data_IF_061090529038
#
_entry.id   IF_061090529038
#
_cell.length_a   1.000
_cell.length_b   1.000
_cell.length_c   1.000
_cell.angle_alpha   90.00
_cell.angle_beta   90.00
_cell.angle_gamma   90.00
#
_symmetry.space_group_name_H-M   'P 1'
#
loop_
_entity.id
_entity.type
_entity.pdbx_description
1 polymer ?
#
# COMPACT_ATOMS: atom_id res chain seq x y z
N UNK A 1 0.09 -2.82 40.85
CA UNK A 1 0.40 -2.23 39.31
C UNK A 1 0.83 -3.71 37.81
N UNK A 2 -0.71 -3.36 37.92
CA UNK A 2 -0.31 -3.80 36.28
C UNK A 2 -0.16 -3.22 35.35
N UNK A 3 0.34 -4.01 34.81
CA UNK A 3 1.39 -3.44 33.49
C UNK A 3 0.38 -3.54 32.71
N UNK A 4 -0.51 -2.19 32.45
CA UNK A 4 -1.11 -2.02 30.98
C UNK A 4 -0.60 -2.11 29.76
N UNK A 5 -0.24 -3.76 29.35
CA UNK A 5 0.46 -4.21 28.13
C UNK A 5 -0.42 -3.11 27.18
N UNK A 6 0.15 -1.45 26.34
CA UNK A 6 -0.13 -0.91 26.08
C UNK A 6 0.42 -1.61 24.57
N UNK A 7 -1.18 -2.21 23.77
CA UNK A 7 -1.11 -2.74 22.98
C UNK A 7 -0.82 -1.97 21.81
N UNK A 8 0.40 -2.87 21.04
CA UNK A 8 1.21 -2.01 20.03
C UNK A 8 0.40 -1.55 18.78
N UNK A 9 0.25 -0.85 17.70
CA UNK A 9 -0.66 0.05 17.60
C UNK A 9 -0.88 -0.96 16.30
N UNK A 10 -2.10 -1.63 16.02
CA UNK A 10 -1.95 -2.40 15.12
C UNK A 10 -2.74 -2.03 13.58
N UNK A 11 -2.12 -2.54 12.71
CA UNK A 11 -2.93 -2.46 11.25
C UNK A 11 -4.02 -2.52 11.09
N UNK A 12 -5.12 -1.95 11.33
CA UNK A 12 -6.68 -2.78 11.01
C UNK A 12 -7.42 -2.41 9.61
N UNK A 13 -6.55 -1.76 8.94
CA UNK A 13 -7.07 -1.59 7.48
C UNK A 13 -6.19 -0.79 6.72
N UNK A 14 -6.49 -1.43 5.12
CA UNK A 14 -5.41 -0.84 4.35
C UNK A 14 -5.94 -0.64 2.89
N UNK A 15 -6.20 0.52 2.67
CA UNK A 15 -7.30 1.02 1.48
C UNK A 15 -6.02 1.37 -0.06
N UNK A 16 -6.49 1.32 -1.32
CA UNK A 16 -5.86 1.84 -2.31
C UNK A 16 -6.75 2.54 -2.93
N UNK A 17 -6.76 3.66 -3.49
CA UNK A 17 -7.52 4.40 -4.73
C UNK A 17 -6.69 4.92 -5.62
N UNK A 18 -7.45 5.12 -6.70
CA UNK A 18 -6.97 5.83 -8.05
C UNK A 18 -6.56 4.86 -9.32
N UNK A 19 -7.25 3.91 -9.39
CA UNK A 19 -6.74 3.24 -10.83
C UNK A 19 -5.83 2.23 -10.64
N UNK A 20 -5.39 2.03 -9.38
CA UNK A 20 -3.83 1.29 -8.97
C UNK A 20 -4.21 -0.19 -10.03
N UNK A 21 -3.53 -0.28 -11.03
CA UNK A 21 -3.69 -1.53 -12.22
C UNK A 21 -5.26 -1.53 -12.79
N UNK A 22 -5.90 -2.36 -12.25
CA UNK A 22 -7.46 -2.40 -12.60
C UNK A 22 -8.65 -2.07 -11.78
N UNK A 23 -7.87 -1.44 -10.46
CA UNK A 23 -8.65 -1.40 -9.47
C UNK A 23 -9.06 0.12 -9.79
N UNK A 24 -10.12 0.62 -10.49
CA UNK A 24 -10.83 1.55 -10.75
C UNK A 24 -11.64 2.41 -9.47
N UNK A 25 -12.34 1.56 -8.35
CA UNK A 25 -12.76 2.04 -7.27
C UNK A 25 -11.95 1.83 -6.09
N UNK A 26 -11.90 2.81 -5.58
CA UNK A 26 -10.99 2.44 -3.96
C UNK A 26 -11.42 1.17 -3.47
N UNK A 27 -10.47 0.24 -3.28
CA UNK A 27 -10.42 -0.76 -2.49
C UNK A 27 -9.89 -0.93 -1.19
N UNK A 28 -10.76 -1.18 0.20
CA UNK A 28 -10.74 -0.99 1.25
C UNK A 28 -10.32 -2.91 2.18
N UNK A 29 -9.13 -3.05 2.63
CA UNK A 29 -9.30 -4.55 3.65
C UNK A 29 -9.12 -4.30 4.53
N UNK A 30 -9.66 -4.94 5.51
CA UNK A 30 -9.59 -5.40 7.11
C UNK A 30 -8.49 -5.88 7.21
N UNK A 31 -7.86 -5.68 8.02
CA UNK A 31 -6.58 -6.80 8.83
C UNK A 31 -7.09 -6.70 9.80
N UNK A 32 -6.88 -7.92 10.31
CA UNK A 32 -7.19 -8.24 11.74
C UNK A 32 -6.08 -9.83 12.23
N UNK A 33 -5.48 -9.97 13.41
CA UNK A 33 -4.15 -10.68 13.51
C UNK A 33 -4.69 -11.94 12.49
N UNK A 34 -5.26 -12.55 12.13
CA UNK A 34 -5.54 -13.39 10.83
C UNK A 34 -6.98 -12.55 9.85
N UNK A 35 -5.96 -12.54 8.92
CA UNK A 35 -7.18 -12.30 7.84
C UNK A 35 -6.71 -13.26 6.95
N UNK A 36 -7.63 -14.11 6.13
CA UNK A 36 -7.49 -14.72 5.39
C UNK A 36 -8.23 -14.53 4.12
N UNK A 37 -7.15 -13.90 3.16
CA UNK A 37 -7.77 -13.74 1.86
C UNK A 37 -8.15 -14.53 0.57
N UNK A 38 -9.24 -15.15 0.90
CA UNK A 38 -10.14 -15.98 -0.27
C UNK A 38 -10.83 -15.68 -1.23
N UNK A 39 -10.72 -16.09 -2.68
CA UNK A 39 -11.16 -15.21 -3.97
C UNK A 39 -10.59 -16.17 -5.16
N UNK A 40 -11.72 -16.13 -6.10
CA UNK A 40 -11.28 -16.92 -6.94
C UNK A 40 -10.14 -16.80 -8.31
N UNK A 41 -9.15 -17.45 -8.24
CA UNK A 41 -7.95 -17.09 -9.13
C UNK A 41 -8.46 -16.11 -10.09
N UNK A 42 -7.51 -14.68 -10.21
CA UNK A 42 -7.63 -14.40 -11.42
C UNK A 42 -8.38 -12.69 -11.49
N UNK A 43 -9.07 -12.22 -10.05
CA UNK A 43 -9.93 -11.40 -9.74
C UNK A 43 -9.17 -9.86 -9.55
N UNK A 44 -8.06 -9.44 -9.38
CA UNK A 44 -7.10 -9.15 -8.59
C UNK A 44 -6.50 -9.19 -7.24
N UNK A 45 -6.63 -10.37 -6.70
CA UNK A 45 -5.94 -10.64 -5.09
C UNK A 45 -4.41 -9.72 -5.08
N UNK A 46 -3.48 -10.03 -6.40
CA UNK A 46 -2.26 -9.77 -6.30
C UNK A 46 -2.33 -8.16 -6.17
N UNK A 47 -2.79 -7.44 -6.53
CA UNK A 47 -3.45 -5.81 -6.58
C UNK A 47 -3.24 -5.69 -4.78
N UNK A 48 -4.16 -6.30 -3.92
CA UNK A 48 -4.54 -6.17 -2.80
C UNK A 48 -3.08 -6.30 -1.53
N UNK A 49 -2.37 -7.44 -2.20
CA UNK A 49 -1.45 -8.04 -1.57
C UNK A 49 -0.49 -7.18 -1.49
N UNK A 50 -0.29 -6.72 -3.31
CA UNK A 50 1.28 -5.44 -3.21
C UNK A 50 1.26 -4.41 -2.28
N UNK A 51 0.08 -3.98 -1.96
CA UNK A 51 0.03 -2.88 -0.55
C UNK A 51 0.63 -3.75 0.68
N UNK A 52 0.35 -4.44 0.82
CA UNK A 52 0.84 -5.29 2.51
C UNK A 52 2.39 -5.38 2.16
N UNK A 53 2.95 -5.86 0.90
CA UNK A 53 4.51 -6.37 0.54
C UNK A 53 4.99 -4.98 0.38
N UNK A 54 4.47 -3.52 -0.18
CA UNK A 54 5.40 -2.76 -0.07
C UNK A 54 5.30 -1.95 1.31
N UNK A 55 4.21 -2.20 2.11
CA UNK A 55 4.33 -1.67 3.99
C UNK A 55 5.34 -3.15 4.37
N UNK A 56 5.84 -4.38 4.51
CA UNK A 56 6.72 -5.47 4.61
C UNK A 56 7.92 -4.81 4.10
N UNK A 57 8.38 -4.21 2.91
CA UNK A 57 9.60 -4.22 2.04
C UNK A 57 9.89 -3.19 2.82
N UNK A 58 8.87 -1.89 2.94
CA UNK A 58 9.30 -0.31 3.74
C UNK A 58 9.92 -0.49 5.59
N UNK A 59 9.18 -1.45 6.16
CA UNK A 59 9.47 -1.67 7.48
C UNK A 59 10.93 -2.27 7.69
N UNK A 60 11.36 -3.75 6.87
CA UNK A 60 12.38 -4.24 6.46
C UNK A 60 13.78 -3.90 6.22
N UNK A 61 13.36 -2.39 5.49
CA UNK A 61 14.37 -1.65 4.81
C UNK A 61 15.81 -0.58 6.16
N UNK A 62 17.15 -1.33 5.79
CA UNK A 62 17.80 -0.90 6.67
C UNK A 62 18.51 0.51 6.56
N UNK A 63 17.60 1.16 5.53
CA UNK A 63 17.38 2.83 5.36
C UNK A 63 16.33 3.47 5.69
N UNK A 64 15.77 4.72 5.39
CA UNK A 64 14.85 5.51 5.52
C UNK A 64 14.45 5.58 4.17
N UNK A 65 13.27 4.50 3.48
CA UNK A 65 13.08 4.84 1.81
C UNK A 65 12.45 5.98 1.54
N UNK A 66 12.03 6.57 2.81
CA UNK A 66 10.63 7.48 2.60
C UNK A 66 9.52 6.88 3.18
N UNK A 67 8.21 7.25 2.35
CA UNK A 67 6.87 6.61 3.09
C UNK A 67 6.48 5.40 2.38
N UNK A 68 6.43 4.82 1.50
CA UNK A 68 6.88 3.51 0.83
C UNK A 68 7.71 3.45 0.30
N UNK A 69 8.20 2.36 0.34
CA UNK A 69 9.58 1.56 -0.44
C UNK A 69 8.89 1.11 -1.85
N UNK A 70 8.93 1.57 -2.74
CA UNK A 70 8.34 0.87 -4.36
C UNK A 70 9.20 0.02 -4.83
N UNK A 71 10.36 0.25 -4.95
CA UNK A 71 11.53 -0.30 -6.03
C UNK A 71 12.39 -1.61 -4.10
N UNK A 72 11.76 -2.73 -4.06
CA UNK A 72 12.33 -3.63 -3.28
C UNK A 72 12.06 -4.97 -3.25
N UNK A 73 12.93 -5.83 -2.92
CA UNK A 73 12.61 -7.49 -3.12
C UNK A 73 11.10 -7.95 -3.25
N UNK A 74 10.54 -7.51 -2.69
CA UNK A 74 8.78 -8.08 -2.76
C UNK A 74 8.05 -7.41 -3.95
N UNK A 75 8.21 -6.09 -3.80
CA UNK A 75 7.52 -5.34 -5.06
C UNK A 75 8.23 -4.46 -5.50
N UNK A 76 8.07 -4.50 -6.84
CA UNK A 76 9.13 -3.42 -7.29
C UNK A 76 8.29 -2.67 -8.35
N UNK A 77 8.18 -1.09 -8.43
CA UNK A 77 7.44 -0.33 -9.03
C UNK A 77 8.17 0.43 -9.60
N UNK A 78 9.24 0.59 -10.62
CA UNK A 78 10.41 1.23 -11.25
C UNK A 78 9.25 1.88 -12.40
N UNK A 79 8.36 1.70 -13.21
CA UNK A 79 7.48 2.69 -14.11
C UNK A 79 6.29 2.84 -13.52
N UNK A 80 5.80 4.07 -13.84
CA UNK A 80 4.13 4.65 -13.40
C UNK A 80 3.52 3.51 -14.35
N UNK A 81 3.44 3.44 -15.77
CA UNK A 81 2.72 2.41 -16.55
C UNK A 81 2.87 0.59 -15.75
N UNK A 82 3.24 0.82 -15.12
CA UNK A 82 3.18 -1.13 -14.25
C UNK A 82 1.91 -1.07 -13.66
N UNK A 83 1.68 0.34 -13.06
CA UNK A 83 0.51 0.91 -11.49
C UNK A 83 -0.53 1.70 -12.22
N UNK A 84 -0.16 2.44 -12.91
CA UNK A 84 -1.63 3.36 -13.79
C UNK A 84 -1.79 3.17 -14.65
N UNK A 85 -3.06 3.59 -15.00
CA UNK A 85 -3.15 3.72 -16.56
C UNK A 85 -2.79 4.39 -16.96
N UNK A 86 -2.56 5.08 -18.99
CA UNK A 86 -2.49 5.64 -19.28
C UNK A 86 -3.04 7.11 -19.17
N UNK A 87 -4.07 7.12 -18.60
CA UNK A 87 -4.71 8.34 -18.59
C UNK A 87 -5.01 9.07 -16.83
N UNK A 88 -4.51 8.28 -16.18
CA UNK A 88 -4.27 8.20 -14.83
C UNK A 88 -2.79 8.78 -14.13
N UNK A 89 -3.18 10.20 -13.17
CA UNK A 89 -1.83 11.21 -12.53
C UNK A 89 -1.27 10.46 -11.66
N UNK A 90 -2.21 9.64 -10.89
CA UNK A 90 -1.77 8.93 -9.64
C UNK A 90 -2.36 8.45 -8.96
N UNK A 91 -1.73 7.25 -7.61
CA UNK A 91 -2.60 5.82 -6.84
C UNK A 91 -2.39 6.86 -5.58
N UNK A 92 -3.09 6.47 -4.35
CA UNK A 92 -2.92 6.35 -2.92
C UNK A 92 -2.88 5.03 -2.41
N UNK A 93 -2.07 5.31 -1.44
CA UNK A 93 -2.21 4.09 -0.78
C UNK A 93 -2.55 4.54 1.08
N UNK A 94 -3.86 4.18 1.66
CA UNK A 94 -4.14 4.42 2.69
C UNK A 94 -3.92 3.46 3.88
N UNK A 95 -3.35 3.81 5.29
CA UNK A 95 -3.23 2.94 6.48
C UNK A 95 -4.02 3.37 7.54
N UNK A 96 -4.70 2.33 8.04
CA UNK A 96 -5.00 2.67 9.18
C UNK A 96 -4.75 2.30 10.41
N UNK A 97 -4.38 2.44 11.82
CA UNK A 97 -4.09 1.67 12.75
C UNK A 97 -5.23 2.64 13.81
N UNK A 98 -4.87 1.61 15.22
CA UNK A 98 -5.66 2.05 16.52
C UNK A 98 -5.70 3.17 16.63
N UNK A 99 -4.34 3.74 16.32
CA UNK A 99 -3.56 5.28 16.49
C UNK A 99 -4.40 6.20 15.52
N UNK A 100 -4.88 6.29 14.53
CA UNK A 100 -4.95 6.89 13.64
C UNK A 100 -4.88 6.37 12.40
N UNK A 101 -4.89 7.40 10.90
CA UNK A 101 -4.58 6.62 9.43
C UNK A 101 -3.65 7.88 8.52
N UNK A 102 -2.98 7.38 8.14
CA UNK A 102 -1.80 7.66 7.19
C UNK A 102 -2.03 7.61 5.60
N UNK A 103 -2.31 8.23 4.47
CA UNK A 103 -2.64 8.30 3.66
C UNK A 103 -0.72 8.98 2.76
N UNK A 104 -0.41 7.67 1.66
CA UNK A 104 0.37 8.27 1.18
C UNK A 104 -0.04 8.52 -0.15
N UNK A 105 0.11 9.54 -1.01
CA UNK A 105 -0.45 9.79 -2.75
C UNK A 105 1.18 9.38 -3.61
N UNK A 106 0.71 8.65 -4.44
CA UNK A 106 2.32 8.88 -5.50
C UNK A 106 1.31 9.12 -6.94
N UNK A 107 2.36 10.34 -7.82
CA UNK A 107 2.32 10.71 -8.80
C UNK A 107 2.85 10.17 -10.09
N UNK A 108 2.81 9.99 -11.28
CA UNK A 108 3.20 9.81 -12.71
C UNK A 108 4.18 10.66 -12.57
N UNK A 109 5.84 10.96 -12.71
CA UNK A 109 6.36 11.86 -13.29
C UNK A 109 6.85 12.27 -14.58
N UNK A 110 6.98 13.22 -15.33
CA UNK A 110 6.93 13.21 -16.69
C UNK A 110 8.17 12.51 -17.16
N UNK A 111 9.06 11.62 -16.80
CA UNK A 111 10.16 10.97 -17.25
C UNK A 111 9.26 9.24 -17.25
N UNK A 112 8.07 9.34 -16.93
CA UNK A 112 7.16 7.86 -16.16
C UNK A 112 8.00 7.10 -15.34
N UNK A 113 8.77 7.82 -14.13
CA UNK A 113 8.88 7.37 -12.83
C UNK A 113 7.30 7.73 -11.77
N UNK A 114 7.69 7.33 -10.61
CA UNK A 114 7.10 7.55 -10.20
C UNK A 114 7.55 8.16 -8.26
N UNK A 115 6.23 9.34 -8.34
CA UNK A 115 7.17 10.22 -6.93
C UNK A 115 5.86 10.38 -5.83
N UNK A 116 6.27 10.36 -5.17
CA UNK A 116 5.53 10.81 -3.66
C UNK A 116 4.85 12.22 -3.88
N UNK A 117 4.02 12.43 -3.67
CA UNK A 117 2.83 13.57 -3.64
C UNK A 117 2.71 13.78 -2.13
N UNK A 118 3.25 14.89 -1.04
CA UNK A 118 2.13 15.20 -0.28
C UNK A 118 0.72 15.85 -0.51
#
# INVERSE_FOLDING_TARGET
MTDIEQAEPSICQVAVAGCYKSIAEEQTVDVAPLTVLADANSSGKSSIVQPLLLLKQTMEASYDPGPLLLDGPHVRFSKAAQVLSPSVSGFSVRLWTDGGGITNRYRRRSDGGIRVSG
#
